data_IF_479684480105
#
_entry.id   IF_479684480105
#
_cell.length_a   1.000
_cell.length_b   1.000
_cell.length_c   1.000
_cell.angle_alpha   90.00
_cell.angle_beta   90.00
_cell.angle_gamma   90.00
#
_symmetry.space_group_name_H-M   'P 1'
#
loop_
_entity.id
_entity.type
_entity.pdbx_description
1 polymer ?
#
# COMPACT_ATOMS: atom_id res chain seq x y z
N UNK A 1 48.32 0.02 4.43
CA UNK A 1 47.24 1.09 4.98
C UNK A 1 47.07 2.01 3.77
N UNK A 2 46.04 1.97 3.20
CA UNK A 2 45.74 3.13 2.57
C UNK A 2 45.17 4.26 3.06
N UNK A 3 45.99 5.27 2.99
CA UNK A 3 45.55 6.89 3.37
C UNK A 3 45.06 7.45 2.04
N UNK A 4 44.32 8.80 2.34
CA UNK A 4 44.29 9.66 1.21
C UNK A 4 45.53 10.42 1.77
N UNK A 5 46.19 10.95 1.09
CA UNK A 5 47.16 11.57 0.22
C UNK A 5 46.10 12.93 0.62
N UNK A 6 46.01 13.68 0.87
CA UNK A 6 45.75 15.21 0.84
C UNK A 6 46.55 16.31 0.64
N UNK A 7 46.89 16.99 -0.99
CA UNK A 7 48.29 18.27 -0.70
C UNK A 7 47.84 19.16 0.51
N UNK A 8 48.60 19.46 1.36
CA UNK A 8 48.09 20.04 2.35
C UNK A 8 48.21 21.99 1.34
N UNK A 9 47.34 22.26 1.10
CA UNK A 9 47.05 23.50 1.40
C UNK A 9 46.20 24.47 1.97
N UNK A 10 46.53 25.81 2.37
CA UNK A 10 45.37 26.45 3.15
C UNK A 10 43.98 26.41 2.66
N UNK A 11 43.15 26.14 3.79
CA UNK A 11 42.03 25.79 3.45
C UNK A 11 41.24 26.57 2.59
N UNK A 12 40.26 26.50 1.70
CA UNK A 12 39.75 27.43 0.90
C UNK A 12 38.87 28.28 1.50
N UNK A 13 39.06 29.37 1.44
CA UNK A 13 37.80 30.40 2.27
C UNK A 13 36.49 29.92 2.16
N UNK A 14 35.56 29.56 3.15
CA UNK A 14 34.20 28.87 2.62
C UNK A 14 33.21 30.07 2.20
N UNK A 15 32.81 29.73 1.02
CA UNK A 15 32.08 30.37 0.15
C UNK A 15 30.74 30.24 0.90
N UNK A 16 30.14 30.66 1.47
CA UNK A 16 29.12 30.75 1.84
C UNK A 16 27.61 31.07 0.57
N UNK A 17 27.33 30.16 -0.20
CA UNK A 17 26.24 30.41 -1.39
C UNK A 17 24.62 30.14 -0.75
N UNK A 18 24.46 31.51 -0.72
CA UNK A 18 22.70 31.30 -0.54
C UNK A 18 22.17 31.23 -1.56
N UNK A 19 21.28 29.66 -1.36
CA UNK A 19 20.10 29.18 -2.42
C UNK A 19 19.46 30.66 -2.66
N UNK A 20 18.98 30.61 -3.75
CA UNK A 20 17.73 31.68 -4.68
C UNK A 20 17.30 30.99 -5.24
N UNK A 21 16.18 30.47 -4.60
CA UNK A 21 14.74 29.29 -4.97
C UNK A 21 13.51 29.87 -4.47
N UNK A 22 12.43 29.43 -4.81
CA UNK A 22 11.48 28.85 -4.63
C UNK A 22 11.46 28.17 -3.09
N UNK A 23 10.79 28.33 -2.17
CA UNK A 23 10.49 27.49 -0.94
C UNK A 23 10.21 25.94 -1.48
N UNK A 24 10.98 24.84 -1.19
CA UNK A 24 10.44 23.54 -0.52
C UNK A 24 9.08 22.95 -0.49
N UNK A 25 8.27 21.98 -0.79
CA UNK A 25 7.23 21.73 -0.34
C UNK A 25 7.46 21.53 1.40
N UNK A 26 6.16 21.93 1.68
CA UNK A 26 6.43 21.75 3.61
C UNK A 26 5.90 20.84 3.64
N UNK A 27 6.51 19.81 5.11
CA UNK A 27 6.41 18.51 5.20
C UNK A 27 5.23 18.92 6.32
N UNK A 28 4.03 18.33 6.29
CA UNK A 28 2.79 18.10 7.41
C UNK A 28 2.94 17.13 8.14
N UNK A 29 3.04 17.26 9.74
CA UNK A 29 2.99 15.75 10.33
C UNK A 29 1.81 15.21 10.29
N UNK A 30 0.59 15.79 10.08
CA UNK A 30 -0.81 15.22 10.35
C UNK A 30 -2.02 15.93 8.98
N UNK A 31 -1.82 15.47 7.96
CA UNK A 31 -2.97 16.02 6.66
C UNK A 31 -4.00 15.29 6.87
N UNK A 32 -4.03 15.17 7.96
CA UNK A 32 -5.99 15.00 9.04
C UNK A 32 -6.02 15.33 9.96
N UNK A 33 -6.83 16.28 10.19
CA UNK A 33 -6.83 16.66 11.74
C UNK A 33 -8.78 16.92 12.03
N UNK A 34 -9.15 17.10 13.26
CA UNK A 34 -10.27 17.49 13.95
C UNK A 34 -10.11 18.52 14.38
N UNK A 35 -11.61 19.46 14.88
CA UNK A 35 -11.57 20.95 16.09
C UNK A 35 -10.97 20.44 16.86
N UNK A 36 -10.07 21.75 17.43
CA UNK A 36 -9.18 21.57 18.42
C UNK A 36 -7.35 20.93 18.33
N UNK A 37 -7.34 20.54 17.11
CA UNK A 37 -5.45 20.12 16.51
C UNK A 37 -5.27 21.41 15.67
N UNK A 38 -4.45 21.76 15.75
CA UNK A 38 -3.22 22.30 14.83
C UNK A 38 -2.72 21.57 14.36
N UNK A 39 -2.30 22.27 12.84
CA UNK A 39 -1.93 21.92 11.76
C UNK A 39 -0.17 22.12 12.50
N UNK A 40 0.24 21.54 12.14
CA UNK A 40 2.14 21.27 12.49
C UNK A 40 3.12 20.38 11.05
N UNK A 41 4.09 21.38 10.84
CA UNK A 41 5.16 21.25 10.08
C UNK A 41 6.16 21.41 9.97
N UNK A 42 7.47 20.61 9.67
CA UNK A 42 8.79 20.55 9.65
C UNK A 42 9.31 21.87 9.35
N UNK A 43 10.01 22.12 10.22
CA UNK A 43 11.06 23.28 9.99
C UNK A 43 12.18 23.35 8.68
N UNK A 44 11.64 24.28 7.92
CA UNK A 44 12.60 24.07 6.83
C UNK A 44 13.71 24.52 7.15
N UNK A 45 14.98 23.92 6.35
CA UNK A 45 16.46 24.64 6.49
C UNK A 45 16.40 25.61 5.90
N UNK A 46 17.85 26.46 5.52
CA UNK A 46 18.22 27.30 4.77
C UNK A 46 18.02 26.91 3.47
N UNK A 47 18.33 25.93 2.96
CA UNK A 47 18.49 25.39 1.29
C UNK A 47 16.50 24.98 1.25
N UNK A 48 16.32 24.64 1.91
CA UNK A 48 14.68 24.13 1.78
C UNK A 48 13.83 25.71 1.46
N UNK A 49 14.36 26.41 2.26
CA UNK A 49 13.82 27.80 1.83
C UNK A 49 14.03 28.64 0.74
N UNK A 50 14.92 28.44 -0.03
CA UNK A 50 15.76 29.19 -1.01
C UNK A 50 16.36 30.40 -0.34
N UNK A 51 17.14 30.28 0.99
CA UNK A 51 17.76 31.27 1.98
C UNK A 51 16.96 32.45 2.07
N UNK A 52 15.90 32.35 2.24
CA UNK A 52 14.84 33.40 2.45
C UNK A 52 14.05 33.15 3.59
N UNK A 53 13.49 34.13 4.04
CA UNK A 53 12.18 34.25 5.14
C UNK A 53 11.22 33.44 4.33
N UNK A 54 10.17 32.35 4.93
CA UNK A 54 9.10 31.92 4.33
C UNK A 54 7.69 32.16 5.54
N UNK A 55 7.02 32.59 4.68
CA UNK A 55 5.31 32.72 5.05
C UNK A 55 4.90 31.28 4.37
N UNK A 56 3.67 30.48 5.42
CA UNK A 56 2.90 29.31 4.87
C UNK A 56 1.40 29.81 5.35
N UNK A 57 1.03 29.18 4.41
CA UNK A 57 -0.87 29.51 4.43
C UNK A 57 -0.94 27.77 4.64
N UNK A 58 -1.82 27.40 5.80
CA UNK A 58 -2.44 26.64 5.45
C UNK A 58 -3.78 26.50 5.49
N UNK A 59 -4.42 25.35 4.71
CA UNK A 59 -5.98 25.32 4.21
C UNK A 59 -6.20 24.18 4.81
N UNK A 60 -7.85 23.91 5.66
CA UNK A 60 -8.25 22.93 5.78
C UNK A 60 -9.40 22.90 5.31
N UNK A 61 -9.82 21.25 4.29
CA UNK A 61 -10.92 21.05 2.81
C UNK A 61 -11.93 19.93 4.06
N UNK A 62 -12.95 19.93 3.83
CA UNK A 62 -14.11 19.06 3.82
C UNK A 62 -14.25 18.85 2.62
N UNK A 63 -14.39 17.42 1.84
CA UNK A 63 -15.10 17.09 0.82
C UNK A 63 -14.10 17.98 -0.36
N UNK A 64 -12.63 18.18 -0.55
CA UNK A 64 -12.11 18.85 -1.00
C UNK A 64 -12.61 20.59 -1.53
N UNK A 65 -13.82 20.65 -0.19
CA UNK A 65 -14.10 22.42 -0.42
C UNK A 65 -13.58 23.00 0.88
N UNK A 66 -13.05 24.29 1.05
CA UNK A 66 -11.43 24.57 2.08
C UNK A 66 -12.90 25.46 2.67
N UNK A 67 -12.67 25.09 3.98
CA UNK A 67 -12.97 25.22 5.22
C UNK A 67 -12.47 26.14 6.13
N UNK A 68 -11.49 26.71 6.18
CA UNK A 68 -10.74 27.12 6.97
C UNK A 68 -9.52 27.38 6.07
N UNK A 69 -8.72 28.53 6.48
CA UNK A 69 -7.33 28.94 6.21
C UNK A 69 -6.43 30.12 7.39
N UNK A 70 -5.11 29.81 7.78
CA UNK A 70 -4.70 30.57 8.72
C UNK A 70 -2.97 30.60 7.90
N UNK A 71 -2.67 31.86 7.89
CA UNK A 71 -1.36 32.19 7.74
C UNK A 71 -0.32 32.62 8.45
N UNK A 72 1.14 32.07 8.63
CA UNK A 72 1.95 32.14 9.84
C UNK A 72 3.45 31.73 9.27
N UNK A 73 4.13 32.99 9.93
CA UNK A 73 5.39 32.69 10.11
C UNK A 73 6.56 31.12 10.51
N UNK A 74 5.96 30.98 11.52
CA UNK A 74 5.71 29.99 12.02
C UNK A 74 5.30 28.36 11.62
N UNK A 75 5.72 27.06 12.35
CA UNK A 75 5.81 25.93 11.82
C UNK A 75 4.65 25.53 12.21
N UNK A 76 3.62 26.52 12.76
CA UNK A 76 1.52 25.92 13.20
C UNK A 76 1.19 27.45 12.73
N UNK A 77 -0.40 26.96 12.58
CA UNK A 77 -1.73 28.09 12.93
C UNK A 77 -2.96 27.19 13.52
N UNK A 78 -3.63 28.18 13.95
CA UNK A 78 -4.89 28.00 14.51
C UNK A 78 -6.14 28.36 13.29
N UNK A 79 -6.77 27.10 13.17
CA UNK A 79 -8.06 27.29 12.57
C UNK A 79 -9.19 28.01 13.47
N UNK A 80 -10.27 28.50 13.03
CA UNK A 80 -11.13 29.02 14.20
C UNK A 80 -12.45 28.48 13.20
N UNK A 81 -12.63 27.84 12.44
CA UNK A 81 -13.46 27.58 11.73
C UNK A 81 -14.60 26.18 11.63
N UNK A 82 -13.67 25.34 12.35
CA UNK A 82 -13.39 24.29 11.94
C UNK A 82 -14.69 23.55 13.29
N UNK A 83 -15.45 22.87 12.62
CA UNK A 83 -16.50 22.14 13.53
C UNK A 83 -16.39 20.44 14.04
N UNK A 84 -16.93 20.17 14.78
CA UNK A 84 -16.90 19.59 15.63
C UNK A 84 -17.57 18.16 14.81
N UNK A 85 -16.96 16.91 14.68
CA UNK A 85 -17.91 15.82 14.12
C UNK A 85 -17.07 15.27 12.52
N UNK A 86 -16.23 16.38 12.37
CA UNK A 86 -15.63 16.53 10.86
C UNK A 86 -14.09 16.18 10.95
N UNK A 87 -13.78 15.34 10.33
CA UNK A 87 -12.06 15.54 9.73
C UNK A 87 -11.43 16.24 8.74
N UNK A 88 -11.20 16.94 8.85
CA UNK A 88 -10.44 17.95 7.63
C UNK A 88 -9.16 17.41 7.30
N UNK A 89 -8.87 17.61 6.00
CA UNK A 89 -7.87 17.35 5.20
C UNK A 89 -6.90 18.97 5.08
N UNK A 90 -5.49 19.18 5.57
CA UNK A 90 -5.24 19.81 4.82
C UNK A 90 -3.75 20.23 4.08
N UNK A 91 -3.85 21.10 3.55
CA UNK A 91 -2.53 21.40 2.68
C UNK A 91 -2.11 22.21 3.28
N UNK A 92 -0.84 22.90 3.30
CA UNK A 92 0.03 23.69 3.33
C UNK A 92 0.76 24.45 2.30
N UNK A 93 0.96 25.76 2.04
CA UNK A 93 1.76 26.76 0.93
C UNK A 93 2.79 26.86 1.74
N UNK A 94 4.06 26.88 1.29
CA UNK A 94 5.45 27.79 1.69
C UNK A 94 5.44 28.78 0.49
N UNK A 95 5.82 30.13 0.62
CA UNK A 95 6.23 31.14 -0.03
C UNK A 95 7.05 31.83 0.50
N UNK A 96 8.06 32.44 -0.61
CA UNK A 96 9.10 33.27 0.00
C UNK A 96 9.14 34.04 -1.67
N UNK A 97 9.67 35.36 -1.59
CA UNK A 97 9.60 36.39 -2.90
C UNK A 97 10.14 35.62 -3.98
N UNK A 98 10.81 34.18 -4.57
CA UNK A 98 10.96 33.66 -5.17
C UNK A 98 9.67 32.94 -6.01
N UNK A 99 8.56 32.51 -4.89
CA UNK A 99 8.04 31.27 -5.77
C UNK A 99 7.55 30.83 -4.70
N UNK A 100 6.43 29.80 -4.53
CA UNK A 100 5.51 28.96 -3.72
C UNK A 100 5.40 27.48 -4.29
N UNK A 101 5.55 26.54 -3.22
CA UNK A 101 5.26 25.48 -3.36
C UNK A 101 3.95 24.82 -2.01
N UNK A 102 3.78 23.69 -2.77
CA UNK A 102 2.56 23.35 -1.55
C UNK A 102 2.64 22.32 -1.27
N UNK A 103 2.58 21.30 0.35
CA UNK A 103 2.51 19.61 0.06
C UNK A 103 1.56 19.00 -0.33
N UNK A 104 1.45 18.00 0.09
CA UNK A 104 0.51 16.52 -0.86
C UNK A 104 -1.12 17.24 -0.56
N UNK A 105 -1.55 17.18 -1.92
CA UNK A 105 -3.06 17.17 -1.34
C UNK A 105 -3.47 16.12 -1.88
N UNK A 106 -4.84 15.93 -1.00
CA UNK A 106 -5.66 14.74 -1.20
C UNK A 106 -7.05 15.37 -1.08
N UNK A 107 -7.64 15.18 -2.22
CA UNK A 107 -9.13 16.11 -2.42
C UNK A 107 -10.23 14.59 -2.42
N UNK A 108 -10.12 13.55 -2.14
CA UNK A 108 -10.87 12.20 -2.36
C UNK A 108 -11.73 11.98 -1.08
N UNK A 109 -13.12 12.30 -1.59
CA UNK A 109 -13.82 12.14 -0.28
C UNK A 109 -13.75 11.46 1.39
N UNK A 110 -13.67 10.34 0.57
CA UNK A 110 -13.00 8.93 1.70
C UNK A 110 -11.72 8.28 2.23
N UNK A 111 -10.85 9.97 1.86
CA UNK A 111 -9.65 10.01 2.34
C UNK A 111 -9.58 10.01 3.62
N UNK A 112 -10.11 10.44 4.44
CA UNK A 112 -9.98 10.87 5.98
C UNK A 112 -10.99 9.33 6.38
N UNK A 113 -11.64 8.89 6.17
CA UNK A 113 -11.82 7.50 6.83
C UNK A 113 -10.66 6.33 5.80
N UNK A 114 -9.73 6.53 5.29
CA UNK A 114 -9.02 5.75 5.17
C UNK A 114 -7.43 5.98 5.98
N UNK A 115 -7.95 5.12 7.12
CA UNK A 115 -6.94 5.57 8.44
C UNK A 115 -5.76 5.11 8.59
N UNK A 116 -5.77 3.67 7.92
CA UNK A 116 -4.60 2.62 7.28
C UNK A 116 -3.17 3.97 6.56
N UNK A 117 -3.59 4.79 5.47
CA UNK A 117 -2.41 5.79 4.68
C UNK A 117 -1.91 6.54 5.72
N UNK A 118 -2.62 7.20 6.89
CA UNK A 118 -1.68 8.60 7.38
C UNK A 118 -2.18 8.63 9.10
N UNK A 119 -2.83 7.94 9.31
CA UNK A 119 -2.46 7.55 10.87
C UNK A 119 -1.36 7.26 12.09
N UNK A 120 -1.15 6.97 13.05
CA UNK A 120 0.15 6.82 13.75
C UNK A 120 0.73 5.51 13.72
N UNK A 121 -0.26 4.00 13.89
CA UNK A 121 -0.09 2.92 13.23
C UNK A 121 -0.63 2.47 11.89
N UNK A 122 -0.30 3.54 10.69
CA UNK A 122 -0.53 3.25 9.55
C UNK A 122 0.59 2.81 8.55
N UNK A 123 0.41 2.58 7.06
CA UNK A 123 1.78 2.89 6.77
C UNK A 123 2.37 4.07 6.13
N UNK A 124 1.65 5.40 6.92
CA UNK A 124 2.30 6.59 6.36
C UNK A 124 2.67 7.22 4.72
N UNK A 125 1.24 6.64 3.59
CA UNK A 125 1.44 6.65 2.92
C UNK A 125 1.50 7.93 2.08
N UNK A 126 1.03 9.34 3.30
CA UNK A 126 0.77 10.70 2.95
C UNK A 126 2.53 10.92 2.86
N UNK A 127 3.53 10.71 3.62
CA UNK A 127 4.97 10.59 3.67
C UNK A 127 5.72 10.07 2.42
N UNK A 128 5.22 8.91 2.14
CA UNK A 128 5.55 8.62 0.79
C UNK A 128 5.10 9.39 -0.33
N UNK A 129 4.59 10.03 -0.28
CA UNK A 129 4.02 10.88 -1.87
C UNK A 129 4.30 12.20 -1.92
N UNK A 130 5.58 12.67 -1.14
CA UNK A 130 6.48 13.54 -1.10
C UNK A 130 7.57 13.52 -2.17
N UNK A 131 7.69 11.95 -2.87
CA UNK A 131 8.82 11.51 -3.36
C UNK A 131 8.18 10.56 -4.78
N UNK A 132 7.03 9.83 -4.34
CA UNK A 132 6.62 9.60 -5.69
C UNK A 132 5.26 9.27 -5.17
N UNK A 133 3.94 9.33 -5.89
CA UNK A 133 2.73 8.64 -5.90
C UNK A 133 2.58 7.44 -7.04
N UNK A 134 3.43 6.68 -7.41
CA UNK A 134 3.80 5.99 -8.14
C UNK A 134 3.71 6.44 -9.99
N UNK A 135 4.41 5.39 -10.80
CA UNK A 135 4.60 5.90 -11.98
C UNK A 135 3.82 4.57 -13.13
N UNK A 136 3.20 5.08 -14.38
CA UNK A 136 2.89 4.26 -14.93
C UNK A 136 3.49 3.10 -15.46
N UNK A 137 4.73 3.16 -15.69
CA UNK A 137 5.74 2.19 -15.74
C UNK A 137 5.89 0.80 -14.92
N UNK A 138 5.23 0.96 -13.80
CA UNK A 138 4.84 -0.02 -12.84
C UNK A 138 3.89 -0.63 -12.77
N UNK A 139 3.35 -1.76 -13.02
CA UNK A 139 2.51 -2.43 -13.42
C UNK A 139 1.98 -3.47 -11.74
N UNK A 140 1.39 -3.80 -11.42
CA UNK A 140 1.20 -4.46 -9.97
C UNK A 140 -0.16 -5.57 -10.46
N UNK A 141 0.22 -6.74 -10.50
CA UNK A 141 -0.98 -8.08 -11.25
C UNK A 141 -1.39 -8.13 -9.80
N UNK A 142 -2.90 -8.12 -9.64
CA UNK A 142 -3.76 -8.37 -8.97
C UNK A 142 -4.54 -10.23 -9.27
N UNK A 143 -3.95 -10.74 -8.43
CA UNK A 143 -3.90 -12.11 -8.91
C UNK A 143 -5.47 -12.54 -7.90
N UNK A 144 -6.76 -12.51 -8.20
CA UNK A 144 -8.09 -12.10 -7.63
C UNK A 144 -9.14 -12.64 -8.20
N UNK A 145 -10.66 -12.37 -7.47
CA UNK A 145 -11.73 -12.47 -8.31
C UNK A 145 -11.86 -11.82 -9.98
N UNK A 146 -10.84 -11.53 -10.26
CA UNK A 146 -11.19 -10.60 -11.25
C UNK A 146 -11.57 -8.48 -11.06
N UNK A 147 -12.11 -8.29 -12.13
CA UNK A 147 -12.57 -6.68 -11.59
C UNK A 147 -13.57 -6.47 -12.16
N UNK A 148 -14.34 -5.01 -11.73
CA UNK A 148 -15.73 -4.49 -11.56
C UNK A 148 -15.02 -3.22 -12.36
N UNK A 149 -16.05 -2.37 -13.48
CA UNK A 149 -15.87 -1.47 -14.05
C UNK A 149 -16.13 -0.45 -12.82
N UNK A 150 -15.22 0.57 -12.72
CA UNK A 150 -15.37 1.26 -11.79
C UNK A 150 -14.37 2.88 -11.81
N UNK A 151 -15.16 4.03 -11.77
CA UNK A 151 -14.52 5.06 -12.55
C UNK A 151 -13.72 5.62 -11.55
N UNK A 152 -13.28 5.33 -10.41
CA UNK A 152 -11.95 5.86 -9.47
C UNK A 152 -10.74 4.75 -9.43
N UNK A 153 -11.09 3.98 -11.12
CA UNK A 153 -9.90 2.66 -11.07
C UNK A 153 -9.65 2.31 -12.52
N UNK A 154 -11.21 2.58 -13.54
CA UNK A 154 -10.69 2.24 -14.99
C UNK A 154 -9.89 2.86 -15.67
N UNK A 155 -8.73 4.51 -15.28
CA UNK A 155 -8.13 4.90 -15.97
C UNK A 155 -6.39 4.24 -15.41
N UNK A 156 -6.65 3.47 -14.52
CA UNK A 156 -5.26 2.66 -13.62
C UNK A 156 -5.73 1.57 -14.12
N UNK A 157 -6.38 0.66 -14.68
CA UNK A 157 -6.20 -0.98 -15.35
C UNK A 157 -5.34 -0.92 -16.65
N UNK A 158 -4.98 -1.72 -17.00
CA UNK A 158 -4.39 -2.61 -18.22
C UNK A 158 -4.97 -3.49 -18.34
N UNK A 159 -4.56 -4.08 -19.77
CA UNK A 159 -5.47 -5.43 -20.32
C UNK A 159 -4.43 -6.34 -19.08
N UNK A 160 -5.53 -7.57 -19.00
CA UNK A 160 -5.78 -8.47 -17.86
C UNK A 160 -5.89 -9.65 -18.54
N UNK A 161 -6.21 -10.57 -17.55
CA UNK A 161 -6.52 -12.16 -18.36
C UNK A 161 -7.27 -13.13 -17.10
N UNK A 162 -7.67 -14.03 -17.70
CA UNK A 162 -8.85 -15.30 -16.96
C UNK A 162 -8.14 -16.32 -16.89
N UNK A 163 -7.30 -16.86 -15.40
CA UNK A 163 -7.16 -17.80 -15.90
C UNK A 163 -7.53 -19.38 -15.09
N UNK A 164 -9.53 -19.17 -14.94
CA UNK A 164 -10.57 -20.22 -14.29
C UNK A 164 -10.63 -21.01 -15.23
N UNK A 165 -10.15 -22.10 -15.37
CA UNK A 165 -9.98 -23.20 -16.60
C UNK A 165 -11.41 -24.15 -16.64
N UNK A 166 -12.26 -23.81 -15.31
CA UNK A 166 -13.97 -24.77 -14.92
C UNK A 166 -14.78 -23.26 -15.34
N UNK A 167 -15.55 -23.85 -16.08
CA UNK A 167 -16.50 -22.68 -16.63
C UNK A 167 -17.55 -22.50 -15.48
N UNK A 168 -17.95 -23.77 -14.86
CA UNK A 168 -19.17 -23.61 -13.29
C UNK A 168 -18.16 -22.50 -12.78
N UNK A 169 -17.05 -22.33 -11.95
CA UNK A 169 -16.50 -21.21 -11.09
C UNK A 169 -16.20 -20.49 -11.69
N UNK A 170 -16.05 -20.21 -13.18
CA UNK A 170 -15.95 -18.87 -13.72
C UNK A 170 -16.68 -17.89 -14.13
N UNK A 171 -18.07 -18.45 -14.13
CA UNK A 171 -19.67 -18.29 -14.72
C UNK A 171 -19.95 -16.85 -15.84
N UNK A 172 -18.52 -16.78 -16.62
CA UNK A 172 -18.64 -16.63 -17.84
C UNK A 172 -18.70 -17.27 -18.97
N UNK A 173 -18.98 -18.27 -18.94
CA UNK A 173 -19.32 -19.57 -20.10
C UNK A 173 -18.47 -20.52 -20.69
N UNK A 174 -16.70 -20.04 -20.62
CA UNK A 174 -15.83 -20.48 -20.83
C UNK A 174 -14.80 -20.88 -19.94
N UNK A 175 -13.73 -21.03 -20.34
CA UNK A 175 -12.30 -21.50 -19.49
C UNK A 175 -11.57 -20.27 -19.93
N UNK A 176 -10.07 -20.40 -19.69
CA UNK A 176 -9.03 -19.44 -19.61
C UNK A 176 -9.20 -18.57 -21.07
N UNK A 177 -9.50 -17.14 -20.74
CA UNK A 177 -9.86 -15.86 -21.78
C UNK A 177 -9.36 -14.73 -21.52
N UNK A 178 -9.30 -13.86 -22.42
CA UNK A 178 -8.33 -12.17 -22.39
C UNK A 178 -9.56 -11.30 -21.12
N UNK A 179 -10.82 -11.57 -20.81
CA UNK A 179 -12.15 -10.82 -19.97
C UNK A 179 -12.00 -11.35 -18.52
N UNK A 180 -10.64 -10.77 -18.03
CA UNK A 180 -10.49 -10.76 -16.36
C UNK A 180 -11.61 -9.94 -15.57
N UNK A 181 -13.11 -10.15 -16.12
CA UNK A 181 -14.39 -9.26 -15.57
C UNK A 181 -14.80 -10.27 -14.52
N UNK A 182 -15.08 -9.61 -13.23
CA UNK A 182 -15.60 -10.24 -11.82
C UNK A 182 -17.02 -10.77 -12.43
N UNK A 183 -17.49 -11.88 -12.38
CA UNK A 183 -18.92 -12.11 -12.80
C UNK A 183 -20.04 -12.55 -11.81
N UNK A 184 -18.86 -12.04 -10.27
CA UNK A 184 -19.78 -12.57 -9.16
C UNK A 184 -19.25 -13.71 -8.61
N UNK A 185 -18.59 -13.90 -7.29
CA UNK A 185 -18.46 -15.38 -6.75
C UNK A 185 -19.89 -15.76 -5.47
N UNK A 186 -20.66 -14.72 -5.63
CA UNK A 186 -21.84 -14.99 -4.53
C UNK A 186 -22.58 -16.49 -4.63
N UNK A 187 -22.67 -16.85 -3.04
CA UNK A 187 -23.60 -18.43 -2.82
C UNK A 187 -25.02 -18.11 -2.80
N UNK A 188 -25.50 -19.15 -2.33
CA UNK A 188 -26.73 -18.60 -1.59
C UNK A 188 -27.14 -18.41 -0.38
N UNK A 189 -26.02 -18.01 0.32
CA UNK A 189 -26.00 -17.44 2.14
C UNK A 189 -25.43 -16.08 2.15
N UNK A 190 -24.92 -15.92 1.29
CA UNK A 190 -23.52 -14.66 1.12
C UNK A 190 -23.60 -14.37 -0.61
N UNK A 191 -23.86 -12.48 -0.73
CA UNK A 191 -23.97 -11.83 -1.65
C UNK A 191 -21.73 -12.00 -2.33
N UNK A 192 -21.69 -11.58 -3.65
CA UNK A 192 -20.53 -11.22 -4.39
C UNK A 192 -19.75 -10.30 -3.14
N UNK A 193 -18.68 -10.53 -3.36
CA UNK A 193 -17.74 -10.15 -2.53
C UNK A 193 -16.47 -8.90 -3.22
N UNK A 194 -17.01 -8.72 -4.65
CA UNK A 194 -16.68 -8.25 -5.42
C UNK A 194 -14.42 -7.88 -5.12
N UNK A 195 -13.78 -8.52 -4.44
CA UNK A 195 -12.79 -8.64 -3.67
C UNK A 195 -11.64 -8.17 -4.34
N UNK A 196 -11.66 -8.93 -5.71
CA UNK A 196 -10.19 -7.87 -6.38
C UNK A 196 -10.85 -6.74 -6.79
N UNK A 197 -11.53 -6.09 -7.04
CA UNK A 197 -12.21 -4.43 -7.40
C UNK A 197 -11.59 -4.13 -5.78
N UNK A 198 -11.75 -4.69 -4.62
CA UNK A 198 -11.17 -3.86 -3.22
C UNK A 198 -10.03 -3.81 -3.36
N UNK A 199 -9.45 -5.30 -3.58
CA UNK A 199 -8.05 -4.85 -3.36
C UNK A 199 -7.51 -4.32 -4.79
N UNK A 200 -7.76 -4.16 -5.37
CA UNK A 200 -6.92 -3.10 -6.82
C UNK A 200 -7.61 -1.31 -6.30
N UNK A 201 -8.62 -0.90 -5.75
CA UNK A 201 -8.78 0.21 -5.44
C UNK A 201 -7.65 0.81 -3.95
N UNK A 202 -7.41 -0.52 -3.22
CA UNK A 202 -6.00 -0.20 -1.93
C UNK A 202 -4.85 -0.04 -3.02
N UNK A 203 -4.36 -0.62 -4.09
CA UNK A 203 -3.40 -0.48 -4.94
C UNK A 203 -3.28 0.77 -5.44
N UNK A 204 -4.35 1.21 -5.95
CA UNK A 204 -3.79 2.20 -7.26
C UNK A 204 -5.37 2.98 -7.68
N UNK A 205 -6.49 2.95 -6.53
CA UNK A 205 -7.27 3.76 -6.53
C UNK A 205 -6.95 5.06 -6.76
N UNK A 206 -7.55 6.07 -7.71
CA UNK A 206 -6.74 7.32 -8.20
C UNK A 206 -6.92 8.42 -7.34
N UNK A 207 -6.10 9.30 -7.35
CA UNK A 207 -6.18 10.69 -6.61
C UNK A 207 -6.93 12.03 -7.35
N UNK A 208 -8.13 11.59 -7.58
CA UNK A 208 -9.21 12.54 -8.68
C UNK A 208 -10.25 13.10 -8.26
N UNK A 209 -10.04 13.47 -6.49
CA UNK A 209 -11.47 14.16 -6.67
C UNK A 209 -12.79 13.22 -6.60
N UNK A 210 -12.78 12.06 -6.44
CA UNK A 210 -13.72 10.98 -6.51
C UNK A 210 -13.59 9.79 -5.33
N UNK A 211 -14.19 9.40 -4.83
CA UNK A 211 -14.27 8.18 -3.65
C UNK A 211 -12.83 8.00 -2.91
N UNK A 212 -12.42 7.33 -2.61
CA UNK A 212 -10.82 7.35 -1.82
C UNK A 212 -9.21 7.04 -2.97
N UNK A 213 -8.66 6.72 -2.52
CA UNK A 213 -7.30 6.70 -2.69
C UNK A 213 -6.32 5.86 -2.82
N UNK A 214 -5.69 5.17 -3.48
CA UNK A 214 -4.91 3.85 -3.45
C UNK A 214 -3.57 4.32 -2.98
N UNK A 215 -2.53 3.33 -2.52
CA UNK A 215 -1.35 3.76 -1.88
C UNK A 215 -0.74 4.11 -3.07
N UNK A 216 -0.83 3.72 -4.21
CA UNK A 216 0.27 4.36 -5.04
C UNK A 216 -0.51 4.67 -6.63
N UNK A 217 -1.34 5.63 -6.37
CA UNK A 217 -2.28 6.07 -7.01
C UNK A 217 -1.44 6.40 -8.67
N UNK A 218 -0.72 6.39 -8.81
CA UNK A 218 0.04 6.67 -10.18
C UNK A 218 0.44 5.33 -10.93
N UNK A 219 0.36 4.40 -10.07
CA UNK A 219 0.81 3.03 -10.89
C UNK A 219 -0.11 2.38 -11.96
N UNK A 220 -0.28 1.16 -12.37
CA UNK A 220 -0.76 0.60 -13.04
C UNK A 220 -1.14 -0.86 -12.44
N UNK A 221 -2.80 -1.33 -12.42
CA UNK A 221 -3.15 -2.53 -12.18
C UNK A 221 -3.21 -3.60 -12.90
N UNK A 222 -3.23 -4.67 -13.18
CA UNK A 222 -3.23 -5.71 -14.45
C UNK A 222 -4.11 -6.72 -13.47
N UNK A 223 -5.69 -6.72 -13.78
CA UNK A 223 -6.31 -7.44 -13.18
C UNK A 223 -6.21 -9.46 -13.36
N UNK A 224 -5.98 -10.21 -13.10
CA UNK A 224 -5.71 -11.37 -13.62
C UNK A 224 -6.71 -12.66 -12.70
N UNK A 225 -7.50 -12.98 -13.50
CA UNK A 225 -9.02 -13.55 -12.50
C UNK A 225 -8.08 -15.19 -12.17
N UNK A 226 -8.72 -15.53 -10.85
CA UNK A 226 -8.10 -17.09 -10.37
C UNK A 226 -9.07 -17.37 -9.74
N UNK A 227 -9.87 -16.55 -9.18
CA UNK A 227 -10.82 -17.31 -8.51
C UNK A 227 -12.23 -17.02 -9.10
N UNK A 228 -12.99 -17.80 -8.34
CA UNK A 228 -14.63 -17.97 -8.93
C UNK A 228 -15.39 -18.02 -7.68
N UNK A 229 -16.59 -18.35 -7.91
CA UNK A 229 -17.63 -18.84 -7.17
C UNK A 229 -17.21 -19.54 -6.11
N UNK A 230 -16.03 -21.12 -6.23
CA UNK A 230 -15.47 -22.05 -5.43
C UNK A 230 -14.27 -22.10 -5.06
N UNK A 231 -13.79 -20.64 -5.57
CA UNK A 231 -12.25 -20.41 -5.16
C UNK A 231 -11.93 -20.61 -6.48
N UNK A 232 -10.86 -21.27 -6.25
CA UNK A 232 -9.32 -21.55 -7.74
C UNK A 232 -8.78 -22.69 -7.47
N UNK A 233 -7.85 -22.80 -8.42
CA UNK A 233 -7.43 -24.18 -8.86
C UNK A 233 -5.88 -24.07 -8.73
N UNK A 234 -4.95 -24.86 -8.05
CA UNK A 234 -3.38 -24.50 -8.19
C UNK A 234 -3.11 -24.28 -9.88
N UNK A 235 -3.33 -25.03 -10.59
CA UNK A 235 -2.77 -25.11 -11.73
C UNK A 235 -2.72 -23.53 -12.70
N UNK A 236 -4.34 -23.22 -12.22
CA UNK A 236 -4.65 -21.89 -12.93
C UNK A 236 -3.74 -20.99 -12.02
N UNK A 237 -3.60 -20.70 -10.83
CA UNK A 237 -2.47 -19.93 -10.21
C UNK A 237 -0.95 -20.11 -10.61
N UNK A 238 -0.86 -21.25 -10.61
CA UNK A 238 0.74 -21.25 -11.50
C UNK A 238 0.77 -20.48 -12.89
N UNK A 239 -0.06 -20.79 -13.85
CA UNK A 239 -0.05 -20.19 -15.19
C UNK A 239 -0.25 -18.65 -15.07
N UNK A 240 -0.91 -17.70 -14.07
CA UNK A 240 -1.15 -16.70 -13.81
C UNK A 240 -0.43 -15.55 -13.31
N UNK A 241 0.57 -17.11 -12.17
CA UNK A 241 2.26 -16.21 -12.01
C UNK A 241 3.20 -16.13 -12.87
N UNK A 242 3.03 -17.68 -13.53
CA UNK A 242 3.88 -17.16 -14.54
C UNK A 242 3.54 -16.16 -15.83
N UNK A 243 2.52 -15.98 -16.21
CA UNK A 243 1.85 -14.74 -17.38
C UNK A 243 2.20 -13.19 -16.56
N UNK A 244 2.03 -13.16 -14.76
CA UNK A 244 2.07 -11.50 -14.57
C UNK A 244 3.25 -11.88 -14.52
N UNK A 245 4.46 -12.38 -14.58
CA UNK A 245 6.17 -11.96 -14.60
C UNK A 245 6.69 -12.33 -16.03
N UNK A 246 5.77 -11.87 -16.65
CA UNK A 246 6.40 -11.98 -17.85
C UNK A 246 6.82 -13.66 -18.90
N UNK A 247 6.57 -14.45 -18.10
CA UNK A 247 6.60 -15.68 -18.75
C UNK A 247 5.82 -16.37 -19.05
N UNK A 248 6.25 -16.97 -20.67
CA UNK A 248 4.94 -17.84 -21.80
C UNK A 248 4.06 -18.64 -20.97
N UNK A 249 2.89 -18.86 -21.00
CA UNK A 249 2.19 -19.97 -20.92
C UNK A 249 1.43 -20.30 -22.39
N UNK A 250 1.68 -21.67 -22.43
CA UNK A 250 1.32 -22.72 -23.21
C UNK A 250 -0.08 -22.37 -23.75
N UNK A 251 -0.68 -21.81 -25.09
CA UNK A 251 -2.16 -21.90 -25.26
C UNK A 251 -2.86 -20.14 -24.98
N UNK A 252 -1.75 -19.57 -24.26
CA UNK A 252 -1.97 -18.08 -23.57
C UNK A 252 -1.52 -16.91 -24.30
N UNK A 253 -1.81 -15.69 -24.81
CA UNK A 253 -0.61 -14.75 -25.51
C UNK A 253 0.00 -14.36 -24.45
N UNK A 254 1.12 -13.68 -25.31
CA UNK A 254 2.27 -12.80 -24.06
C UNK A 254 1.98 -11.71 -23.26
N UNK A 255 1.68 -11.99 -21.88
CA UNK A 255 1.71 -10.69 -21.22
C UNK A 255 1.99 -9.27 -21.68
N UNK A 256 1.69 -8.49 -22.58
CA UNK A 256 2.41 -7.14 -23.00
C UNK A 256 2.83 -5.71 -21.61
N UNK A 257 1.75 -6.32 -21.11
CA UNK A 257 2.50 -5.49 -19.33
C UNK A 257 2.82 -6.01 -18.09
N UNK A 258 3.73 -6.99 -18.51
CA UNK A 258 4.60 -7.61 -17.11
C UNK A 258 4.66 -7.32 -15.68
N UNK A 259 3.98 -8.00 -14.87
CA UNK A 259 4.17 -6.87 -13.69
C UNK A 259 5.40 -6.90 -12.74
N UNK A 260 5.77 -5.46 -12.04
CA UNK A 260 6.60 -5.47 -10.95
C UNK A 260 6.49 -5.77 -9.76
N UNK A 261 5.23 -6.24 -9.50
CA UNK A 261 4.56 -6.75 -8.01
C UNK A 261 3.62 -7.67 -8.43
N UNK A 262 3.00 -8.61 -7.71
CA UNK A 262 2.21 -9.90 -7.71
C UNK A 262 1.64 -9.74 -6.55
N UNK A 263 0.39 -9.05 -6.01
CA UNK A 263 -0.25 -9.23 -5.25
C UNK A 263 -1.35 -10.48 -5.02
N UNK A 264 -1.23 -11.16 -4.14
CA UNK A 264 -1.78 -12.79 -4.33
C UNK A 264 -2.76 -12.64 -2.83
N UNK A 265 -3.69 -11.83 -2.51
CA UNK A 265 -4.81 -11.71 -1.46
C UNK A 265 -5.59 -12.96 -1.33
N UNK A 266 -5.22 -13.76 -1.68
CA UNK A 266 -6.06 -15.46 -1.51
C UNK A 266 -5.27 -16.65 -0.55
N UNK A 267 -6.22 -17.33 -0.41
CA UNK A 267 -5.28 -17.87 1.02
C UNK A 267 -6.62 -19.57 1.18
N UNK A 268 -5.92 -20.29 2.11
CA UNK A 268 -6.73 -21.56 2.65
C UNK A 268 -6.99 -21.07 3.63
N UNK A 269 -8.58 -21.57 4.09
CA UNK A 269 -8.77 -21.68 5.17
C UNK A 269 -8.62 -22.10 6.29
N UNK A 270 -7.90 -23.92 6.15
CA UNK A 270 -7.33 -24.98 6.72
C UNK A 270 -6.03 -24.60 6.49
N UNK A 271 -4.53 -25.42 7.37
CA UNK A 271 -3.69 -25.96 7.19
C UNK A 271 -3.29 -27.01 6.59
N UNK A 272 -2.88 -26.42 5.23
CA UNK A 272 -2.19 -26.23 3.49
C UNK A 272 -1.14 -26.44 3.16
N UNK A 273 -0.30 -27.16 2.85
CA UNK A 273 1.55 -27.24 2.64
C UNK A 273 1.59 -25.87 1.29
N UNK A 274 2.69 -25.74 0.78
CA UNK A 274 3.04 -25.27 -0.24
C UNK A 274 3.31 -26.39 -1.23
N UNK A 275 2.21 -26.33 -2.82
CA UNK A 275 2.76 -27.51 -3.45
C UNK A 275 3.88 -27.47 -4.48
N UNK A 276 4.47 -28.38 -4.90
CA UNK A 276 5.70 -27.96 -5.65
C UNK A 276 5.92 -26.79 -6.59
N UNK A 277 4.86 -27.14 -7.35
CA UNK A 277 3.98 -26.61 -8.77
C UNK A 277 4.59 -24.29 -8.28
N UNK A 278 3.48 -24.66 -7.24
CA UNK A 278 3.30 -22.97 -6.58
C UNK A 278 4.41 -22.36 -6.25
N UNK A 279 5.08 -23.19 -5.39
CA UNK A 279 6.68 -23.11 -5.46
C UNK A 279 7.87 -22.94 -6.32
N UNK A 280 7.39 -23.45 -7.67
CA UNK A 280 8.59 -23.01 -8.81
C UNK A 280 8.12 -21.57 -9.23
N UNK A 281 6.82 -21.34 -9.34
CA UNK A 281 6.05 -20.37 -9.99
C UNK A 281 6.47 -19.40 -9.29
N UNK A 282 6.03 -19.01 -8.25
CA UNK A 282 6.97 -17.93 -7.18
C UNK A 282 8.04 -17.73 -7.17
N UNK A 283 8.83 -18.82 -6.74
CA UNK A 283 10.21 -18.33 -7.14
C UNK A 283 10.81 -17.93 -8.52
N UNK A 284 9.86 -18.37 -9.35
CA UNK A 284 10.30 -18.31 -11.23
C UNK A 284 10.63 -16.54 -11.47
N UNK A 285 9.18 -15.60 -10.62
CA UNK A 285 8.81 -14.33 -10.41
C UNK A 285 9.50 -13.95 -9.62
N UNK A 286 10.07 -14.09 -8.48
CA UNK A 286 11.28 -13.73 -7.82
C UNK A 286 12.10 -13.45 -8.39
N UNK A 287 13.20 -14.48 -8.85
CA UNK A 287 14.16 -14.74 -9.50
C UNK A 287 14.41 -13.60 -10.77
N UNK A 288 13.18 -13.31 -11.44
CA UNK A 288 13.09 -12.25 -12.22
C UNK A 288 12.74 -10.53 -12.01
N UNK A 289 12.73 -10.31 -10.71
CA UNK A 289 12.92 -9.27 -9.69
C UNK A 289 11.21 -9.25 -10.02
N UNK A 290 10.13 -9.41 -10.33
CA UNK A 290 8.83 -9.63 -9.78
C UNK A 290 8.75 -9.84 -8.04
N UNK A 291 7.60 -9.20 -7.49
CA UNK A 291 8.07 -9.55 -6.30
C UNK A 291 6.43 -9.88 -6.33
N UNK A 292 6.40 -11.33 -5.29
CA UNK A 292 5.08 -11.76 -4.50
C UNK A 292 5.01 -11.17 -3.43
N UNK A 293 3.73 -10.87 -3.63
CA UNK A 293 3.33 -10.46 -2.11
C UNK A 293 1.75 -10.71 -1.30
N UNK A 294 2.06 -11.72 -0.52
CA UNK A 294 0.71 -12.75 -0.28
C UNK A 294 0.10 -12.49 1.00
N UNK A 295 -1.32 -12.82 1.30
CA UNK A 295 -2.28 -12.58 2.54
C UNK A 295 -1.47 -13.68 3.41
N UNK A 296 -1.42 -13.70 4.68
CA UNK A 296 -1.10 -14.50 5.35
C UNK A 296 -2.42 -15.59 5.86
N UNK A 297 -3.33 -15.42 5.77
CA UNK A 297 -4.81 -15.61 5.76
C UNK A 297 -5.67 -15.48 7.24
N UNK A 298 -6.45 -15.55 6.97
CA UNK A 298 -7.55 -15.10 8.46
C UNK A 298 -7.99 -16.37 8.86
N UNK A 299 -7.53 -17.50 9.57
CA UNK A 299 -8.13 -18.03 10.58
C UNK A 299 -7.53 -18.57 11.45
N UNK A 300 -6.63 -17.02 12.33
CA UNK A 300 -6.12 -17.45 13.58
C UNK A 300 -5.01 -18.88 14.01
N UNK A 301 -4.38 -19.22 12.47
CA UNK A 301 -3.17 -20.14 12.70
C UNK A 301 -2.00 -19.74 12.24
N UNK A 302 -0.85 -20.19 12.26
CA UNK A 302 0.58 -20.56 11.79
C UNK A 302 0.52 -20.15 10.78
N UNK A 303 0.84 -18.95 9.74
CA UNK A 303 1.26 -18.81 8.75
C UNK A 303 2.02 -19.68 7.82
N UNK A 304 2.44 -20.37 8.24
CA UNK A 304 3.88 -21.58 7.78
C UNK A 304 3.11 -22.64 7.39
N UNK A 305 1.44 -22.87 7.91
CA UNK A 305 0.11 -23.84 7.23
C UNK A 305 -0.49 -22.81 6.16
N UNK A 306 -0.33 -21.65 5.87
CA UNK A 306 -1.20 -20.74 4.70
C UNK A 306 -0.86 -20.88 3.68
N UNK A 307 -1.51 -21.64 2.19
CA UNK A 307 -1.47 -21.32 1.23
C UNK A 307 -1.99 -20.64 0.31
N UNK A 308 -1.36 -19.96 -0.50
CA UNK A 308 0.13 -19.70 -1.02
C UNK A 308 1.29 -19.27 -0.19
N UNK A 309 1.07 -18.68 0.71
CA UNK A 309 1.92 -17.82 1.38
C UNK A 309 3.12 -18.05 2.17
N UNK A 310 2.86 -19.47 2.33
CA UNK A 310 3.81 -20.45 2.66
C UNK A 310 4.74 -21.04 1.38
N UNK A 311 4.45 -19.95 0.30
CA UNK A 311 5.71 -20.59 -0.92
C UNK A 311 6.58 -19.89 -1.03
N UNK A 312 7.96 -20.09 -0.47
CA UNK A 312 9.20 -18.92 -0.47
C UNK A 312 10.07 -19.07 -1.53
N UNK A 313 10.36 -17.62 -2.21
CA UNK A 313 10.20 -16.30 -1.39
C UNK A 313 8.73 -15.59 -1.90
N UNK A 314 8.36 -14.94 -1.02
CA UNK A 314 7.44 -14.01 -0.98
C UNK A 314 7.80 -12.96 0.24
N UNK A 315 6.50 -11.89 0.02
CA UNK A 315 6.68 -10.99 0.84
C UNK A 315 5.43 -11.49 1.90
N UNK A 316 5.02 -12.47 2.67
CA UNK A 316 3.93 -12.59 3.24
C UNK A 316 3.28 -11.69 4.48
N UNK A 317 1.92 -11.28 4.09
CA UNK A 317 1.71 -10.33 5.09
C UNK A 317 0.40 -10.04 6.22
N UNK A 318 0.67 -10.25 7.34
CA UNK A 318 -0.23 -10.29 8.27
C UNK A 318 -1.26 -9.10 8.27
N UNK A 319 -2.20 -8.74 9.40
CA UNK A 319 -3.22 -7.89 9.20
C UNK A 319 -3.11 -7.15 10.75
N UNK A 320 -2.74 -5.67 10.60
CA UNK A 320 -3.00 -4.84 12.17
C UNK A 320 -4.64 -4.06 11.93
N UNK A 321 -5.34 -4.24 13.01
CA UNK A 321 -6.12 -2.90 13.44
C UNK A 321 -5.61 -1.59 13.57
N UNK A 322 -6.83 -0.74 13.99
CA UNK A 322 -6.54 0.87 13.78
C UNK A 322 -5.42 1.22 15.25
N UNK A 323 -5.41 0.40 16.18
CA UNK A 323 -4.75 0.22 17.43
C UNK A 323 -3.43 -0.16 16.57
N UNK A 324 -2.94 -0.68 16.56
CA UNK A 324 -1.00 -1.16 15.50
C UNK A 324 -1.28 -2.71 16.44
N UNK A 325 -2.32 -3.14 16.57
CA UNK A 325 -2.15 -5.00 17.00
C UNK A 325 -2.50 -5.62 15.88
N UNK A 326 -2.46 -6.76 16.59
CA UNK A 326 -2.82 -7.88 14.83
C UNK A 326 -4.20 -8.13 15.08
N UNK A 327 -4.93 -7.72 14.18
CA UNK A 327 -6.39 -8.08 14.09
C UNK A 327 -6.78 -9.59 14.29
N UNK A 328 -7.86 -10.02 15.16
CA UNK A 328 -8.27 -11.27 15.62
C UNK A 328 -8.34 -12.05 14.65
N UNK A 329 -8.42 -12.18 13.42
CA UNK A 329 -8.50 -13.12 12.79
C UNK A 329 -7.12 -13.56 11.96
N UNK A 330 -6.35 -12.71 12.15
CA UNK A 330 -5.02 -12.73 11.50
C UNK A 330 -4.41 -14.39 11.67
N UNK A 331 -4.07 -14.77 11.10
CA UNK A 331 -2.56 -15.49 10.71
C UNK A 331 -1.47 -15.43 11.49
N UNK A 332 -1.07 -15.69 11.69
CA UNK A 332 0.38 -15.26 12.64
C UNK A 332 1.54 -16.19 12.67
N UNK A 333 2.89 -15.75 13.23
CA UNK A 333 3.83 -16.55 13.97
C UNK A 333 4.94 -16.73 12.32
N UNK A 334 5.44 -18.51 12.34
CA UNK A 334 6.70 -18.50 11.68
C UNK A 334 5.91 -18.57 9.99
N UNK A 335 6.74 -17.87 9.03
CA UNK A 335 6.34 -17.47 7.91
C UNK A 335 5.73 -16.22 7.77
N UNK A 336 5.24 -15.27 8.61
CA UNK A 336 4.98 -13.32 8.64
C UNK A 336 6.38 -12.89 8.42
N UNK A 337 6.65 -12.39 7.28
CA UNK A 337 7.15 -11.15 6.47
C UNK A 337 7.36 -9.93 7.46
N UNK A 338 5.75 -9.15 7.43
CA UNK A 338 5.28 -8.12 8.07
C UNK A 338 4.27 -8.19 8.48
N UNK A 339 3.86 -6.80 8.32
CA UNK A 339 2.46 -6.58 8.87
C UNK A 339 2.11 -5.28 8.52
N UNK A 340 0.56 -5.25 7.83
CA UNK A 340 -0.18 -3.93 7.53
C UNK A 340 -1.46 -3.13 8.30
N UNK A 341 -2.18 -2.39 8.00
CA UNK A 341 -3.87 -2.18 8.27
C UNK A 341 -4.16 -3.26 7.16
N UNK A 342 -5.35 -3.91 8.05
CA UNK A 342 -5.88 -5.16 7.64
C UNK A 342 -7.58 -5.09 7.78
N UNK A 343 -8.06 -3.67 8.95
CA UNK A 343 -9.17 -3.68 9.25
C UNK A 343 -9.38 -4.82 11.06
N UNK A 344 -10.05 -4.04 11.53
CA UNK A 344 -10.40 -4.66 12.83
C UNK A 344 -11.97 -3.95 13.21
N UNK A 345 -12.95 -4.77 12.46
CA UNK A 345 -14.45 -4.13 13.35
C UNK A 345 -14.95 -3.75 14.23
N UNK A 346 -14.46 -5.10 15.31
CA UNK A 346 -14.02 -5.08 16.73
C UNK A 346 -13.80 -3.69 17.48
N UNK A 347 -13.19 -2.65 16.84
CA UNK A 347 -12.17 -1.45 17.09
C UNK A 347 -13.34 -0.25 16.05
N UNK A 348 -14.64 -0.70 15.87
CA UNK A 348 -15.12 0.86 15.01
C UNK A 348 -14.94 2.05 16.05
N UNK A 349 -15.38 1.89 17.67
CA UNK A 349 -15.50 2.72 17.72
C UNK A 349 -14.27 3.89 18.44
N UNK A 350 -12.78 3.26 18.02
CA UNK A 350 -11.53 4.14 17.99
C UNK A 350 -11.12 4.24 16.70
N UNK A 351 -12.69 3.99 15.28
CA UNK A 351 -12.13 4.73 13.88
C UNK A 351 -12.41 5.76 13.69
N UNK A 352 -11.59 6.55 13.29
CA UNK A 352 -12.73 7.70 12.46
C UNK A 352 -13.67 7.78 11.14
N UNK A 353 -14.04 8.61 11.28
CA UNK A 353 -15.68 8.21 10.53
C UNK A 353 -15.88 7.30 10.33
N UNK A 354 -16.87 7.02 9.42
CA UNK A 354 -17.70 5.72 9.20
C UNK A 354 -16.85 4.87 8.52
N UNK A 355 -15.56 4.75 9.06
CA UNK A 355 -14.40 3.69 8.46
C UNK A 355 -15.22 2.40 9.56
N UNK A 356 -15.50 2.16 10.42
CA UNK A 356 -16.21 1.12 11.60
C UNK A 356 -14.89 -0.17 11.70
N UNK A 357 -13.48 0.41 11.97
CA UNK A 357 -12.35 0.22 11.80
C UNK A 357 -11.63 -0.57 10.73
N UNK A 358 -12.87 -0.94 9.68
CA UNK A 358 -12.46 -1.54 8.54
C UNK A 358 -11.45 -1.23 7.62
N UNK A 359 -11.40 -1.33 6.13
CA UNK A 359 -10.75 -1.08 5.57
C UNK A 359 -11.57 -0.14 3.92
N UNK A 360 -11.19 1.04 3.60
CA UNK A 360 -12.75 1.36 2.80
C UNK A 360 -11.76 1.55 1.61
N UNK A 361 -12.22 1.12 0.51
CA UNK A 361 -11.72 0.28 -0.70
C UNK A 361 -13.16 0.80 -2.31
N UNK A 362 -12.67 0.70 -3.35
CA UNK A 362 -13.53 0.42 -4.57
C UNK A 362 -14.04 -1.21 -4.34
N UNK A 363 -15.69 -0.59 -4.51
CA UNK A 363 -16.58 -1.91 -4.49
C UNK A 363 -17.72 -2.03 -5.85
N UNK A 364 -18.53 -3.27 -5.74
CA UNK A 364 -19.98 -2.58 -6.31
C UNK A 364 -20.97 -2.98 -5.73
N UNK A 365 -22.19 -2.81 -5.81
CA UNK A 365 -23.12 -2.97 -5.16
C UNK A 365 -24.05 -3.88 -5.46
N UNK A 366 -23.54 -4.85 -6.55
CA UNK A 366 -24.42 -6.13 -7.34
C UNK A 366 -24.28 -7.23 -6.18
N UNK A 367 -25.16 -7.43 -5.95
CA UNK A 367 -25.50 -9.25 -4.95
C UNK A 367 -25.07 -10.17 -5.66
N UNK A 368 -25.22 -10.05 -6.79
CA UNK A 368 -24.78 -11.45 -7.82
C UNK A 368 -24.24 -11.30 -8.91
N UNK A 369 -24.34 -10.05 -10.19
CA UNK A 369 -24.25 -9.81 -10.80
C UNK A 369 -23.49 -8.19 -10.75
N UNK A 370 -22.81 -7.77 -11.63
CA UNK A 370 -22.14 -6.37 -11.60
C UNK A 370 -23.13 -4.99 -11.62
N UNK A 371 -23.34 -4.75 -10.09
CA UNK A 371 -24.40 -3.47 -9.99
C UNK A 371 -23.48 -2.32 -10.32
N UNK A 372 -24.17 -0.90 -9.76
CA UNK A 372 -23.39 0.22 -9.92
C UNK A 372 -22.06 -0.09 -9.05
N UNK A 373 -21.03 0.89 -9.13
CA UNK A 373 -20.24 1.15 -8.99
C UNK A 373 -19.75 2.00 -7.21
N UNK A 374 -19.23 1.79 -6.18
CA UNK A 374 -19.55 2.23 -4.66
C UNK A 374 -18.13 1.79 -4.41
N UNK A 375 -18.46 2.38 -2.75
CA UNK A 375 -17.06 1.90 -1.84
C UNK A 375 -17.57 1.46 -0.96
N UNK A 376 -16.87 0.50 -0.59
CA UNK A 376 -16.94 -0.93 0.53
C UNK A 376 -16.11 -1.06 1.87
N UNK A 377 -16.55 -1.60 2.69
CA UNK A 377 -15.63 -1.60 3.78
C UNK A 377 -15.56 -3.09 3.73
N UNK A 378 -14.14 -3.63 4.06
CA UNK A 378 -13.88 -4.83 4.09
C UNK A 378 -12.37 -5.10 5.35
N UNK A 379 -12.59 -6.00 6.01
CA UNK A 379 -11.23 -6.20 6.33
C UNK A 379 -9.91 -7.93 6.45
N UNK A 380 -9.45 -8.41 6.53
CA UNK A 380 -8.54 -9.15 6.41
C UNK A 380 -7.12 -8.73 6.07
N UNK A 381 -6.25 -9.91 6.60
CA UNK A 381 -5.07 -9.83 5.50
C UNK A 381 -5.13 -9.57 3.89
N UNK A 382 -6.08 -10.16 3.59
CA UNK A 382 -6.38 -9.96 1.91
C UNK A 382 -6.26 -8.15 1.84
N UNK A 383 -6.91 -7.51 3.07
CA UNK A 383 -6.64 -5.92 2.64
C UNK A 383 -4.78 -6.05 3.27
N UNK A 384 -4.40 -6.02 3.75
CA UNK A 384 -2.91 -5.56 4.67
C UNK A 384 -1.93 -6.13 3.10
N UNK A 385 -2.58 -7.27 2.37
CA UNK A 385 -1.30 -7.56 1.62
C UNK A 385 -0.94 -6.45 0.12
N UNK A 386 -2.27 -5.93 -0.04
CA UNK A 386 -2.57 -4.44 -0.76
C UNK A 386 -1.87 -3.94 -0.99
N UNK A 387 -2.24 -2.98 0.16
CA UNK A 387 -1.19 -2.04 1.39
C UNK A 387 0.56 -2.23 1.10
N UNK A 388 1.14 -3.42 1.19
CA UNK A 388 2.36 -3.68 0.89
C UNK A 388 2.50 -3.99 -0.35
N UNK A 389 1.57 -4.19 -1.01
CA UNK A 389 1.80 -4.81 -2.57
C UNK A 389 1.91 -3.08 -3.27
N UNK A 390 1.15 -2.02 -2.60
CA UNK A 390 1.32 -0.87 -3.06
C UNK A 390 2.26 -0.12 -2.80
N UNK A 391 3.13 -0.01 -1.72
CA UNK A 391 3.96 0.18 -1.08
C UNK A 391 5.67 -0.25 -2.28
N UNK A 392 5.50 -1.59 -2.11
CA UNK A 392 6.37 -2.11 -3.25
C UNK A 392 5.85 -1.26 -4.41
N UNK A 393 5.55 -1.23 -5.24
CA UNK A 393 5.11 -0.55 -6.32
C UNK A 393 5.59 1.03 -6.27
N UNK A 394 5.62 2.01 -5.38
CA UNK A 394 5.78 2.92 -4.54
C UNK A 394 7.66 3.23 -5.32
N UNK A 395 8.11 2.12 -4.15
CA UNK A 395 9.61 1.70 -4.35
C UNK A 395 10.33 1.55 -5.34
N UNK A 396 9.62 0.95 -6.59
CA UNK A 396 9.78 0.43 -8.08
C UNK A 396 9.48 1.65 -9.22
N UNK A 397 8.87 2.24 -8.23
CA UNK A 397 8.56 4.14 -8.81
C UNK A 397 9.87 4.62 -8.71
N UNK A 398 10.53 4.81 -7.83
CA UNK A 398 11.88 5.32 -7.92
C UNK A 398 13.10 5.03 -7.93
N UNK A 399 12.93 3.23 -7.95
CA UNK A 399 13.80 2.75 -8.27
C UNK A 399 13.75 1.28 -9.11
N UNK A 400 13.25 1.52 -9.97
CA UNK A 400 12.88 0.72 -11.79
C UNK A 400 14.07 -0.64 -11.54
N UNK A 401 15.52 -0.62 -11.54
CA UNK A 401 16.13 -1.08 -11.31
C UNK A 401 16.50 -2.12 -10.35
N UNK A 402 15.99 -2.02 -8.84
CA UNK A 402 16.13 -3.11 -7.94
C UNK A 402 15.18 -4.00 -8.33
N UNK A 403 15.87 -5.66 -7.52
CA UNK A 403 14.91 -6.94 -7.43
C UNK A 403 14.25 -6.78 -5.97
N UNK A 404 13.70 -7.89 -6.22
CA UNK A 404 12.56 -8.35 -4.99
C UNK A 404 13.49 -8.41 -3.82
N UNK A 405 14.63 -9.15 -4.02
CA UNK A 405 15.83 -9.15 -2.35
C UNK A 405 15.69 -7.42 -2.21
N UNK A 406 16.46 -6.76 -3.03
CA UNK A 406 16.41 -5.38 -2.93
C UNK A 406 15.67 -4.70 -2.10
N UNK A 407 14.18 -4.77 -2.73
CA UNK A 407 12.88 -4.40 -1.68
C UNK A 407 12.60 -5.24 -0.60
N UNK A 408 12.62 -6.33 -0.45
CA UNK A 408 12.70 -7.06 0.87
C UNK A 408 13.28 -6.09 1.79
N UNK A 409 14.27 -6.10 2.06
CA UNK A 409 15.78 -5.47 2.37
C UNK A 409 15.49 -4.09 2.70
N UNK A 410 14.75 -3.14 1.81
CA UNK A 410 14.59 -1.98 2.30
C UNK A 410 13.48 -2.45 2.73
N UNK A 411 12.23 -2.90 3.08
CA UNK A 411 11.16 -2.92 3.40
C UNK A 411 11.13 -3.15 5.46
N UNK A 412 12.31 -4.45 5.28
CA UNK A 412 12.89 -4.49 6.45
C UNK A 412 13.86 -3.71 7.39
N UNK A 413 14.82 -2.88 6.47
CA UNK A 413 15.41 -1.43 7.43
C UNK A 413 14.39 -0.81 7.73
N UNK A 414 12.87 -0.43 7.59
CA UNK A 414 12.07 0.94 7.41
C UNK A 414 10.87 0.46 7.93
N UNK A 415 10.28 -0.70 8.40
CA UNK A 415 9.60 -0.74 9.47
C UNK A 415 8.92 -0.05 10.24
N UNK A 416 8.03 0.62 10.31
CA UNK A 416 7.77 1.37 12.02
C UNK A 416 7.25 -0.30 13.29
N UNK A 417 7.94 0.79 14.52
CA UNK A 417 7.44 -0.10 15.32
C UNK A 417 5.68 -0.59 16.00
N UNK A 418 5.90 -1.73 16.40
CA UNK A 418 4.61 -1.81 17.00
C UNK A 418 4.10 -1.23 18.19
N UNK A 419 2.72 -0.52 18.44
CA UNK A 419 2.74 -0.05 19.81
C UNK A 419 2.97 -0.82 21.10
N UNK A 420 3.99 -0.29 21.96
CA UNK A 420 4.41 -0.36 22.97
C UNK A 420 2.92 -1.18 23.65
N UNK A 421 3.43 -2.41 24.84
CA UNK A 421 2.76 -2.93 25.00
C UNK A 421 1.48 -4.27 24.60
N UNK A 422 1.39 -3.79 23.08
CA UNK A 422 0.76 -5.03 22.19
C UNK A 422 1.42 -6.28 22.64
N UNK A 423 0.38 -7.07 21.61
CA UNK A 423 0.46 -8.17 21.27
C UNK A 423 2.02 -8.67 20.71
N UNK A 424 1.81 -7.84 19.29
CA UNK A 424 3.19 -7.84 18.53
C UNK A 424 3.98 -7.03 18.94
N UNK A 425 4.01 -6.01 19.85
CA UNK A 425 5.56 -5.56 20.41
C UNK A 425 5.97 -6.81 21.43
N UNK A 426 5.10 -7.28 21.91
CA UNK A 426 5.52 -8.22 22.68
C UNK A 426 6.19 -9.53 22.75
N UNK A 427 5.65 -10.02 21.25
CA UNK A 427 5.97 -11.50 20.46
C UNK A 427 7.28 -10.78 19.68
N UNK A 428 7.53 -9.39 19.32
CA UNK A 428 8.52 -9.49 18.93
C UNK A 428 9.97 -9.42 19.57
N UNK A 429 9.83 -8.96 20.85
CA UNK A 429 11.31 -9.02 22.57
C UNK A 429 11.06 -10.56 22.56
N UNK A 430 10.25 -11.56 22.22
CA UNK A 430 10.70 -12.68 22.86
C UNK A 430 11.89 -13.53 21.20
N UNK A 431 12.27 -12.78 20.12
CA UNK A 431 13.36 -13.31 19.38
C UNK A 431 14.51 -12.94 19.90
N UNK A 432 15.33 -13.70 20.73
CA UNK A 432 16.32 -13.41 21.32
C UNK A 432 17.46 -14.31 20.18
N UNK A 433 18.65 -14.50 20.84
CA UNK A 433 19.55 -15.70 20.61
C UNK A 433 19.42 -16.73 21.16
N UNK A 434 18.16 -16.71 22.68
CA UNK A 434 17.99 -17.42 23.28
C UNK A 434 16.24 -18.22 23.38
N UNK A 435 15.50 -17.69 22.73
CA UNK A 435 14.60 -18.05 21.97
C UNK A 435 14.12 -17.57 20.52
N UNK A 436 14.38 -18.33 19.60
CA UNK A 436 14.75 -18.16 18.15
C UNK A 436 13.48 -18.03 17.30
N UNK A 437 12.24 -18.48 18.10
CA UNK A 437 10.68 -17.99 17.79
C UNK A 437 10.44 -16.33 16.90
N UNK A 438 10.46 -16.24 15.43
CA UNK A 438 10.02 -15.04 15.18
C UNK A 438 8.83 -14.68 15.36
N UNK A 439 8.71 -13.16 15.24
CA UNK A 439 7.84 -12.37 15.90
C UNK A 439 6.78 -12.84 15.33
N UNK A 440 5.50 -13.12 16.18
CA UNK A 440 4.21 -13.49 15.60
C UNK A 440 3.69 -12.91 14.47
N UNK A 441 3.53 -11.02 14.47
CA UNK A 441 3.51 -10.13 13.58
C UNK A 441 4.24 -9.35 12.30
N UNK A 442 5.24 -10.53 12.16
CA UNK A 442 6.79 -10.72 11.28
C UNK A 442 6.81 -8.99 12.19
N UNK A 443 8.45 -8.53 11.44
CA UNK A 443 9.30 -7.85 11.58
C UNK A 443 8.84 -6.40 12.30
N UNK A 444 7.90 -5.76 11.57
CA UNK A 444 6.97 -4.39 12.14
C UNK A 444 5.60 -3.86 11.02
N UNK A 445 5.45 -3.16 10.98
CA UNK A 445 4.08 -2.26 10.36
C UNK A 445 4.99 -1.69 9.18
N UNK A 446 4.81 -2.22 8.19
CA UNK A 446 5.50 -1.37 6.57
C UNK A 446 4.97 0.09 6.92
N UNK A 447 6.70 0.94 6.87
CA UNK A 447 6.01 2.25 7.23
C UNK A 447 6.91 2.53 5.32
N UNK A 448 5.83 3.42 4.82
CA UNK A 448 6.00 3.57 2.97
C UNK A 448 6.51 5.19 3.00
N UNK A 449 6.59 6.44 4.06
CA UNK A 449 7.46 6.98 4.23
C UNK A 449 8.88 6.55 4.19
N UNK A 450 9.45 6.13 4.89
CA UNK A 450 10.73 5.28 5.73
C UNK A 450 11.22 4.59 4.20
N UNK A 451 10.19 3.96 3.60
CA UNK A 451 11.07 2.76 2.70
C UNK A 451 10.99 3.50 1.38
N UNK A 452 10.14 4.01 0.97
CA UNK A 452 10.66 5.44 -0.20
C UNK A 452 11.72 6.02 0.04
N UNK A 453 11.82 6.88 1.19
CA UNK A 453 12.94 7.82 1.20
C UNK A 453 13.98 7.14 1.39
N UNK A 454 14.18 5.81 2.07
CA UNK A 454 15.33 4.93 1.82
C UNK A 454 15.70 4.81 0.78
N UNK A 455 14.86 4.61 0.02
CA UNK A 455 15.01 3.48 -1.67
C UNK A 455 15.69 4.67 -2.46
N UNK A 456 15.58 6.28 -2.09
CA UNK A 456 15.99 6.84 -2.80
C UNK A 456 17.49 6.99 -2.56
N UNK A 457 18.09 6.44 -1.86
CA UNK A 457 19.48 6.34 -1.46
C UNK A 457 20.07 5.23 -1.06
N UNK A 458 19.01 4.00 -1.44
CA UNK A 458 20.01 2.35 -1.80
C UNK A 458 20.68 2.15 -2.13
N UNK A 459 22.08 1.60 -2.09
CA UNK A 459 22.78 0.91 -2.78
C UNK A 459 22.76 -0.46 -2.99
N UNK A 460 22.55 -0.77 -3.91
CA UNK A 460 22.43 -2.36 -4.09
C UNK A 460 24.01 -3.38 -3.70
N UNK A 461 23.60 -4.06 -3.30
CA UNK A 461 24.82 -4.97 -3.09
C UNK A 461 24.89 -5.95 -3.75
N UNK A 462 26.03 -5.93 -4.14
CA UNK A 462 26.63 -6.21 -5.58
C UNK A 462 26.56 -7.81 -5.60
#
# INVERSE_FOLDING_TARGET
>A
MLGASKAASAASTAVSITPKVAPQAPFVDSIVITKGQSPSWEQQSLAERGGQAVTYEAIASVDGQQVDSCITSNISCQFTKLQTGYHYTVQVIARNALGQSSSVRVTDPYFSSQWHLYTQYSIHADRAWRYTRGKPSVVVAVLDGGISAHPDLDANIVAGYDFISDPAYSRDGDGWDSYPTDEGDYTNDEPSSWHGTHVAGIIAARSNSIGGVGVAPGVKVQPIRVLGTNGGSSSDLIAAIHWAAGISVGGVPNNPTPARVINLSIGTSTPTSCDAGTQAAVRAAWDRGVTPVTAAGNSAFEASGSYPGNCYPTINVTATGITGNIAPYANFGDGVDFSAPGGDDDLAALAPDSSEGMIVSTFNLGETTVGEPSYGLQEGTSMAAPVVAGVVALIYSVRPELGSQDVYKILLATVGEFKEGSYCAISATRYTEEDPRPSHCGAGIIDAGRAVKYATTYKKSG
#
